data_IF_346787534981
#
_entry.id   IF_346787534981
#
_cell.length_a   1.000
_cell.length_b   1.000
_cell.length_c   1.000
_cell.angle_alpha   90.00
_cell.angle_beta   90.00
_cell.angle_gamma   90.00
#
_symmetry.space_group_name_H-M   'P 1'
#
loop_
_entity.id
_entity.type
_entity.pdbx_description
1 polymer ?
#
# COMPACT_ATOMS: atom_id res chain seq x y z
N UNK A 1 -1.34 18.64 7.96
CA UNK A 1 -1.49 18.10 9.64
C UNK A 1 -1.63 16.43 9.62
N UNK A 2 -1.83 15.70 9.14
CA UNK A 2 -1.83 14.49 9.16
C UNK A 2 -0.30 13.45 8.57
N UNK A 3 0.28 14.13 7.50
CA UNK A 3 1.41 13.96 7.26
C UNK A 3 1.92 14.55 7.71
N UNK A 4 2.12 15.42 8.33
CA UNK A 4 3.26 16.38 9.21
C UNK A 4 3.95 15.48 10.38
N UNK A 5 2.57 15.03 11.35
CA UNK A 5 2.60 14.15 11.79
C UNK A 5 3.24 13.08 12.08
N UNK A 6 2.93 12.53 10.98
CA UNK A 6 3.90 11.13 10.59
C UNK A 6 5.31 11.31 10.42
N UNK A 7 5.65 12.37 9.51
CA UNK A 7 7.13 13.01 9.74
C UNK A 7 7.84 13.00 11.24
N UNK A 8 6.95 13.47 11.68
CA UNK A 8 7.61 13.94 13.17
C UNK A 8 7.60 12.49 14.10
N UNK A 9 6.82 11.74 13.90
CA UNK A 9 6.86 10.84 14.33
C UNK A 9 8.53 9.45 13.58
N UNK A 10 8.64 10.23 12.76
CA UNK A 10 10.26 9.31 12.04
C UNK A 10 10.09 8.80 10.73
N UNK A 11 8.90 8.73 10.14
CA UNK A 11 8.69 8.22 8.70
C UNK A 11 9.24 8.95 7.96
N UNK A 12 10.27 8.30 6.93
CA UNK A 12 11.10 8.64 5.83
C UNK A 12 10.44 9.18 4.44
N UNK A 13 9.10 8.24 4.44
CA UNK A 13 8.30 8.80 3.15
C UNK A 13 7.16 8.84 3.54
N UNK A 14 6.06 9.91 3.44
CA UNK A 14 4.91 10.29 3.94
C UNK A 14 4.07 10.97 2.55
N UNK A 15 3.50 10.07 2.02
CA UNK A 15 2.47 10.12 0.82
C UNK A 15 0.99 11.09 1.20
N UNK A 16 0.75 12.05 0.74
CA UNK A 16 -0.79 12.71 0.78
C UNK A 16 -1.56 11.84 -0.13
N UNK A 17 -2.64 11.04 -0.10
CA UNK A 17 -2.89 10.21 -0.86
C UNK A 17 -4.04 11.42 -1.95
N UNK A 18 -4.66 12.49 -1.19
CA UNK A 18 -5.57 13.08 -1.60
C UNK A 18 -4.67 14.46 -2.51
N UNK A 19 -3.66 14.62 -2.53
CA UNK A 19 -2.88 15.48 -3.61
C UNK A 19 -1.82 14.71 -4.69
N UNK A 20 -1.07 13.36 -4.13
CA UNK A 20 -0.62 13.06 -4.67
C UNK A 20 -0.84 11.30 -5.27
N UNK A 21 -0.05 10.97 -6.16
CA UNK A 21 0.09 9.46 -6.32
C UNK A 21 0.57 8.24 -5.68
N UNK A 22 -0.27 7.87 -5.01
CA UNK A 22 0.14 6.90 -4.00
C UNK A 22 0.79 5.57 -4.73
N UNK A 23 0.80 5.24 -5.76
CA UNK A 23 1.31 3.97 -6.84
C UNK A 23 2.83 4.78 -7.06
N UNK A 24 2.44 5.66 -7.66
CA UNK A 24 4.31 6.38 -8.60
C UNK A 24 5.20 7.04 -6.85
N UNK A 25 4.66 7.31 -5.80
CA UNK A 25 5.53 7.64 -4.91
C UNK A 25 5.91 6.70 -4.43
N UNK A 26 5.36 5.44 -4.15
CA UNK A 26 6.29 4.10 -3.73
C UNK A 26 7.22 3.81 -4.47
N UNK A 27 6.65 3.53 -6.10
CA UNK A 27 7.60 2.81 -7.05
C UNK A 27 8.93 3.84 -6.71
N UNK A 28 8.77 4.95 -7.77
CA UNK A 28 9.83 5.76 -7.69
C UNK A 28 10.56 5.77 -6.38
N UNK A 29 10.10 5.72 -4.94
CA UNK A 29 11.01 5.70 -3.39
C UNK A 29 11.11 4.45 -3.44
N UNK A 30 11.30 2.98 -4.16
CA UNK A 30 11.88 1.26 -3.83
C UNK A 30 12.25 1.46 -5.30
N UNK A 31 13.17 2.64 -6.07
CA UNK A 31 13.59 2.02 -7.64
C UNK A 31 13.08 1.48 -7.85
N UNK A 32 11.51 0.93 -8.33
CA UNK A 32 10.87 0.55 -8.95
C UNK A 32 10.16 -1.30 -8.25
N UNK A 33 10.80 -1.59 -7.31
CA UNK A 33 10.85 -2.83 -6.66
C UNK A 33 9.29 -2.99 -5.68
N UNK A 34 8.57 -2.24 -5.26
CA UNK A 34 7.81 -1.80 -4.36
C UNK A 34 7.76 -2.62 -3.34
N UNK A 35 7.11 -2.41 -2.26
CA UNK A 35 7.21 -2.76 -0.45
C UNK A 35 7.13 -4.39 -0.19
N UNK A 36 7.82 -4.74 0.87
CA UNK A 36 8.40 -6.11 1.24
C UNK A 36 7.10 -6.16 1.98
N UNK A 37 5.93 -5.10 2.52
CA UNK A 37 4.41 -5.46 3.16
C UNK A 37 3.94 -3.84 3.13
N UNK A 38 2.88 -4.79 3.18
CA UNK A 38 1.59 -3.72 3.76
C UNK A 38 0.67 -4.06 4.93
N UNK A 39 0.07 -2.56 6.05
CA UNK A 39 -0.57 -3.20 6.36
C UNK A 39 -2.08 -2.26 5.99
N UNK A 40 -3.10 -3.12 5.59
CA UNK A 40 -4.48 -2.10 4.92
C UNK A 40 -5.48 -2.89 5.89
N UNK A 41 -5.59 -1.50 7.18
CA UNK A 41 -7.08 -1.26 7.70
C UNK A 41 -7.55 -0.64 7.29
N UNK A 42 -7.56 -0.29 5.50
CA UNK A 42 -9.03 0.51 4.77
C UNK A 42 -9.44 -0.64 4.06
N UNK A 43 -9.10 -1.19 2.99
CA UNK A 43 -9.63 -1.95 2.05
C UNK A 43 -9.80 -1.38 0.93
N UNK A 44 -11.22 -1.92 0.22
CA UNK A 44 -11.92 -0.92 -0.93
C UNK A 44 -10.55 -0.52 -2.33
N UNK A 45 -10.43 0.70 -2.80
CA UNK A 45 -9.47 1.27 -3.74
C UNK A 45 -8.19 0.55 -3.32
N UNK A 46 -7.50 0.98 -1.63
CA UNK A 46 -6.21 1.06 -1.42
C UNK A 46 -6.13 0.00 -1.62
N UNK A 47 -6.86 -1.17 -1.11
CA UNK A 47 -6.13 -2.83 -1.15
C UNK A 47 -5.77 -2.90 -2.99
N UNK A 48 -6.43 -2.59 -4.07
CA UNK A 48 -5.67 -2.61 -5.33
C UNK A 48 -4.42 -1.93 -5.29
N UNK A 49 -4.58 -1.12 -5.23
CA UNK A 49 -3.19 -0.64 -5.28
C UNK A 49 -2.14 -1.34 -4.28
N UNK A 50 -2.48 -1.62 -3.01
CA UNK A 50 -1.29 -2.03 -1.98
C UNK A 50 -1.16 -3.26 -2.78
N UNK A 51 -2.33 -4.38 -3.36
CA UNK A 51 -1.44 -5.36 -3.87
C UNK A 51 -0.61 -5.15 -4.78
N UNK A 52 -0.80 -4.44 -5.97
CA UNK A 52 0.00 -4.23 -6.99
C UNK A 52 1.42 -4.00 -6.70
N UNK A 53 1.60 -2.57 -5.26
CA UNK A 53 3.06 -2.69 -5.07
C UNK A 53 3.82 -3.19 -4.32
N UNK A 54 3.05 -4.45 -3.94
CA UNK A 54 3.94 -5.41 -3.42
C UNK A 54 4.75 -5.95 -4.05
N UNK A 55 6.24 -6.23 -3.56
CA UNK A 55 7.75 -6.53 -4.55
C UNK A 55 6.94 -8.53 -4.32
N UNK A 56 8.02 -8.93 -4.66
CA UNK A 56 7.92 -10.26 -4.75
C UNK A 56 7.92 -11.15 -3.35
N UNK A 57 7.53 -12.52 -3.18
CA UNK A 57 7.60 -12.46 -1.83
C UNK A 57 7.06 -11.32 -0.36
N UNK A 58 6.21 -10.97 -1.18
CA UNK A 58 5.48 -9.38 -0.35
C UNK A 58 4.60 -9.91 0.64
N UNK A 59 4.07 -9.14 1.53
CA UNK A 59 3.32 -9.64 2.77
C UNK A 59 2.06 -8.48 2.53
N UNK A 60 0.79 -9.27 2.76
CA UNK A 60 0.13 -8.09 2.44
C UNK A 60 -0.93 -8.38 3.51
N UNK A 61 -0.87 -7.61 5.12
CA UNK A 61 -1.31 -7.85 6.37
C UNK A 61 -2.86 -7.36 6.43
N UNK A 62 -4.18 -7.66 6.27
CA UNK A 62 -5.30 -7.28 6.43
C UNK A 62 -5.79 -6.98 7.48
N UNK A 63 -6.14 -5.70 8.31
CA UNK A 63 -5.93 -5.57 9.38
C UNK A 63 -7.75 -4.93 9.59
N UNK A 64 -8.38 -4.92 8.44
CA UNK A 64 -9.52 -4.18 8.33
C UNK A 64 -10.38 -3.48 7.13
N UNK A 65 -11.53 -3.40 7.40
CA UNK A 65 -12.54 -2.72 6.39
C UNK A 65 -12.67 -1.06 6.40
N UNK A 66 -12.32 -0.18 6.64
CA UNK A 66 -12.55 0.96 6.85
C UNK A 66 -13.18 1.84 6.03
N UNK A 67 -13.10 1.13 4.47
CA UNK A 67 -13.73 1.76 3.78
C UNK A 67 -15.08 1.28 3.58
N UNK A 68 -15.16 0.70 4.23
CA UNK A 68 -16.43 -0.44 4.15
C UNK A 68 -16.65 -1.11 3.27
N UNK A 69 -15.97 -1.71 2.20
CA UNK A 69 -16.02 -2.53 1.42
C UNK A 69 -14.50 -3.42 1.75
N UNK A 70 -15.23 -4.82 1.20
CA UNK A 70 -15.13 -6.17 1.18
C UNK A 70 -14.02 -6.45 0.49
N UNK A 71 -12.20 -5.88 0.51
CA UNK A 71 -11.60 -6.56 -0.97
C UNK A 71 -12.09 -7.61 -1.24
N UNK A 72 -11.86 -7.62 -2.81
CA UNK A 72 -11.31 -8.98 -3.83
C UNK A 72 -10.30 -9.09 -4.24
N UNK A 73 -9.75 -10.39 -4.17
CA UNK A 73 -8.23 -10.24 -4.92
C UNK A 73 -8.29 -11.40 -6.09
N UNK A 74 -8.15 -11.11 -7.69
CA UNK A 74 -7.20 -12.09 -8.75
C UNK A 74 -6.71 -12.89 -7.29
N UNK A 75 -6.82 -14.53 -7.98
CA UNK A 75 -6.27 -15.41 -7.14
C UNK A 75 -4.99 -15.17 -8.10
N UNK A 76 -4.86 -14.99 -9.54
CA UNK A 76 -3.31 -15.33 -10.13
C UNK A 76 -2.02 -14.42 -9.72
N UNK A 77 -2.44 -13.26 -8.65
CA UNK A 77 -1.58 -12.19 -8.25
C UNK A 77 -0.94 -13.22 -7.62
N UNK A 78 -1.37 -14.08 -6.53
CA UNK A 78 -0.44 -15.16 -5.69
C UNK A 78 0.57 -16.56 -6.42
N UNK A 79 0.05 -16.37 -7.75
CA UNK A 79 0.66 -17.37 -8.37
C UNK A 79 2.31 -16.87 -8.86
N UNK A 80 2.53 -15.30 -9.23
CA UNK A 80 3.20 -14.42 -9.72
C UNK A 80 3.93 -13.53 -8.81
N UNK A 81 3.45 -13.10 -7.79
CA UNK A 81 4.17 -12.56 -6.40
C UNK A 81 4.36 -13.13 -5.17
N UNK A 82 4.53 -15.29 -5.30
CA UNK A 82 4.67 -15.78 -4.23
C UNK A 82 6.51 -15.73 -4.62
#
# INVERSE_FOLDING_TARGET
QKTDFCRKLGADLVIDYDSDDLYQGIMDATDGRGVDVVYDPVGGRYFDIARRLLAFEGRLLIVGFASGDIPSAPANHALVKN
#
